data_IF_281469403606
#
_entry.id   IF_281469403606
#
_cell.length_a   1.000
_cell.length_b   1.000
_cell.length_c   1.000
_cell.angle_alpha   90.00
_cell.angle_beta   90.00
_cell.angle_gamma   90.00
#
_symmetry.space_group_name_H-M   'P 1'
#
loop_
_entity.id
_entity.type
_entity.pdbx_description
1 polymer ?
#
# COMPACT_ATOMS: atom_id res chain seq x y z
N UNK A 1 -27.11 -80.22 -40.53
CA UNK A 1 -26.10 -79.07 -40.50
C UNK A 1 -26.74 -77.76 -39.69
N UNK A 2 -26.79 -77.67 -38.79
CA UNK A 2 -27.59 -76.71 -38.12
C UNK A 2 -27.68 -76.22 -37.19
N UNK A 3 -26.43 -76.22 -36.01
CA UNK A 3 -26.35 -76.41 -34.57
C UNK A 3 -25.10 -75.75 -33.92
N UNK A 4 -24.16 -75.60 -34.97
CA UNK A 4 -22.86 -75.33 -34.23
C UNK A 4 -22.55 -74.12 -34.43
N UNK A 5 -22.85 -73.30 -35.41
CA UNK A 5 -22.39 -72.21 -35.60
C UNK A 5 -22.82 -70.76 -34.57
N UNK A 6 -23.56 -71.05 -33.42
CA UNK A 6 -23.86 -70.07 -32.86
C UNK A 6 -23.13 -70.08 -31.26
N UNK A 7 -22.00 -71.04 -31.21
CA UNK A 7 -21.12 -71.21 -29.89
C UNK A 7 -19.61 -70.92 -30.60
N UNK A 8 -19.41 -70.57 -31.71
CA UNK A 8 -18.11 -70.21 -32.01
C UNK A 8 -18.09 -68.87 -32.09
N UNK A 9 -18.60 -68.02 -31.83
CA UNK A 9 -19.33 -66.49 -32.06
C UNK A 9 -18.91 -66.09 -30.96
N UNK A 10 -19.31 -66.79 -29.97
CA UNK A 10 -19.64 -65.77 -28.14
C UNK A 10 -18.20 -66.40 -27.26
N UNK A 11 -17.21 -67.27 -28.42
CA UNK A 11 -15.65 -67.45 -27.67
C UNK A 11 -14.51 -66.98 -28.25
N UNK A 12 -15.00 -65.29 -29.12
CA UNK A 12 -13.80 -64.87 -29.89
C UNK A 12 -13.78 -62.95 -29.40
N UNK A 13 -14.86 -63.04 -28.00
CA UNK A 13 -15.24 -61.73 -27.96
C UNK A 13 -14.73 -61.62 -26.59
N UNK A 14 -13.81 -62.28 -25.71
CA UNK A 14 -13.37 -62.25 -24.53
C UNK A 14 -11.51 -62.30 -24.47
N UNK A 15 -11.26 -62.48 -25.61
CA UNK A 15 -9.95 -62.73 -25.61
C UNK A 15 -9.00 -61.23 -26.39
N UNK A 16 -10.15 -60.35 -26.47
CA UNK A 16 -9.59 -58.98 -27.10
C UNK A 16 -9.83 -57.84 -26.03
N UNK A 17 -10.20 -58.17 -24.66
CA UNK A 17 -10.78 -57.48 -23.34
C UNK A 17 -9.21 -57.52 -22.83
N UNK A 18 -7.92 -58.08 -22.99
CA UNK A 18 -6.81 -57.68 -22.12
C UNK A 18 -5.61 -56.72 -22.94
N UNK A 19 -6.00 -56.04 -24.08
CA UNK A 19 -4.84 -55.24 -24.65
C UNK A 19 -5.06 -53.54 -24.56
N UNK A 20 -6.14 -53.66 -23.90
CA UNK A 20 -6.34 -51.99 -23.82
C UNK A 20 -6.16 -51.37 -22.65
N UNK A 21 -5.00 -51.83 -22.08
CA UNK A 21 -4.41 -51.14 -21.01
C UNK A 21 -3.20 -50.53 -21.03
N UNK A 22 -3.01 -49.92 -22.77
CA UNK A 22 -1.38 -48.70 -23.22
C UNK A 22 -2.42 -47.84 -21.98
N UNK A 23 -1.68 -47.29 -20.63
CA UNK A 23 -1.87 -46.02 -20.52
C UNK A 23 -2.43 -44.96 -21.72
N UNK A 24 -3.79 -44.26 -21.59
CA UNK A 24 -3.92 -43.50 -22.38
C UNK A 24 -3.23 -42.32 -21.38
N UNK A 25 -1.91 -42.31 -22.44
CA UNK A 25 -0.74 -40.63 -21.81
C UNK A 25 -1.92 -39.98 -22.25
N UNK A 26 -2.59 -39.20 -21.32
CA UNK A 26 -3.31 -38.57 -21.84
C UNK A 26 -2.65 -36.86 -21.97
N UNK A 27 -2.73 -36.60 -23.27
CA UNK A 27 -2.07 -35.44 -23.08
C UNK A 27 -2.27 -34.06 -22.14
N UNK A 28 -3.33 -34.30 -20.99
CA UNK A 28 -2.81 -33.77 -20.25
C UNK A 28 -2.18 -33.62 -19.49
N UNK A 29 -1.19 -35.17 -19.42
CA UNK A 29 -0.50 -35.47 -18.45
C UNK A 29 1.25 -35.15 -19.20
N UNK A 30 1.27 -35.26 -20.24
CA UNK A 30 2.37 -34.45 -21.26
C UNK A 30 2.80 -33.13 -20.72
N UNK A 31 1.39 -32.47 -21.05
CA UNK A 31 0.98 -31.01 -20.65
C UNK A 31 1.76 -30.87 -19.39
N UNK A 32 1.16 -31.40 -18.27
CA UNK A 32 2.10 -31.53 -16.83
C UNK A 32 3.47 -31.98 -16.80
N UNK A 33 3.34 -32.88 -17.52
CA UNK A 33 5.23 -33.22 -17.70
C UNK A 33 6.27 -31.91 -18.50
N UNK A 34 5.35 -31.44 -19.58
CA UNK A 34 6.38 -30.08 -20.29
C UNK A 34 5.93 -28.99 -19.66
N UNK A 35 5.02 -28.65 -18.82
CA UNK A 35 4.70 -27.18 -18.19
C UNK A 35 5.66 -27.19 -16.72
N UNK A 36 6.69 -26.83 -16.81
CA UNK A 36 7.23 -26.13 -15.61
C UNK A 36 6.43 -25.60 -14.63
N UNK A 37 5.40 -25.90 -13.86
CA UNK A 37 4.73 -24.70 -12.48
C UNK A 37 5.80 -23.87 -11.54
N UNK A 38 5.22 -22.77 -12.04
CA UNK A 38 5.92 -21.70 -11.27
C UNK A 38 5.80 -21.74 -9.63
N UNK A 39 6.23 -20.90 -9.15
CA UNK A 39 5.71 -20.73 -7.54
C UNK A 39 5.37 -19.40 -7.08
N UNK A 40 4.51 -18.82 -6.55
CA UNK A 40 3.78 -17.73 -5.99
C UNK A 40 4.24 -17.19 -4.51
N UNK A 41 4.37 -16.03 -4.27
CA UNK A 41 4.21 -15.59 -2.75
C UNK A 41 3.67 -14.40 -2.42
N UNK A 42 2.62 -15.20 -2.56
CA UNK A 42 1.04 -14.25 -2.45
C UNK A 42 0.91 -13.58 -1.12
N UNK A 43 0.16 -12.38 -0.79
CA UNK A 43 -0.04 -11.88 0.00
C UNK A 43 -1.23 -11.73 0.17
N UNK A 44 -1.46 -12.29 1.59
CA UNK A 44 -3.00 -13.04 2.23
C UNK A 44 -3.66 -11.49 2.42
N UNK A 45 -2.85 -10.96 3.10
CA UNK A 45 -3.25 -9.26 3.82
C UNK A 45 -4.05 -8.33 2.42
N UNK A 46 -4.70 -7.98 2.63
CA UNK A 46 -6.03 -7.30 1.62
C UNK A 46 -5.05 -6.04 0.62
N UNK A 47 -5.57 -6.00 -0.54
CA UNK A 47 -4.22 -4.99 -1.36
C UNK A 47 -4.39 -3.28 -0.97
N UNK A 48 -6.12 -3.24 -0.46
CA UNK A 48 -5.95 -1.97 0.19
C UNK A 48 -5.48 -1.47 1.31
N UNK A 49 -5.51 -2.75 2.36
CA UNK A 49 -4.82 -2.55 3.70
C UNK A 49 -3.08 -3.02 3.55
N UNK A 50 -2.74 -3.45 2.47
CA UNK A 50 -0.98 -2.82 2.27
C UNK A 50 -0.71 -1.34 1.71
N UNK A 51 -1.87 -1.23 0.47
CA UNK A 51 -1.60 0.32 0.28
C UNK A 51 -1.27 1.28 0.96
N UNK A 52 -2.28 0.91 1.79
CA UNK A 52 -2.91 2.09 3.39
C UNK A 52 -1.54 2.28 4.51
N UNK A 53 -0.69 1.12 4.13
CA UNK A 53 0.36 1.77 5.29
C UNK A 53 1.66 2.25 4.85
N UNK A 54 2.04 3.41 5.59
CA UNK A 54 3.14 4.28 5.16
C UNK A 54 3.65 4.76 6.97
N UNK A 55 4.89 5.22 6.92
CA UNK A 55 5.94 5.17 7.81
C UNK A 55 5.63 6.80 8.02
N UNK A 56 5.01 7.44 9.52
CA UNK A 56 5.85 8.52 10.24
C UNK A 56 7.34 8.95 10.07
N UNK A 57 7.99 9.45 9.53
CA UNK A 57 9.16 9.52 9.04
C UNK A 57 10.02 9.51 10.38
N UNK A 58 8.83 10.71 11.52
CA UNK A 58 9.83 10.86 12.99
C UNK A 58 9.75 9.62 13.93
N UNK A 59 9.04 8.48 13.40
CA UNK A 59 8.99 6.71 14.40
C UNK A 59 9.63 6.03 13.65
N UNK A 60 11.08 5.74 14.11
CA UNK A 60 11.51 4.75 13.89
C UNK A 60 10.83 3.51 13.84
N UNK A 61 10.37 3.04 14.95
CA UNK A 61 9.74 1.74 15.35
C UNK A 61 8.10 1.92 14.83
N UNK A 62 7.98 2.69 13.22
CA UNK A 62 6.44 2.45 13.06
C UNK A 62 6.70 1.27 12.00
N UNK A 63 5.65 0.17 12.25
CA UNK A 63 5.70 -0.95 11.36
C UNK A 63 5.03 -1.10 10.36
N UNK A 64 5.03 -1.36 9.10
CA UNK A 64 5.05 -2.45 8.03
C UNK A 64 5.01 -3.81 8.15
N UNK A 65 3.37 -4.20 8.13
CA UNK A 65 3.24 -5.72 8.28
C UNK A 65 2.28 -6.44 6.63
N UNK A 66 3.06 -7.05 6.42
CA UNK A 66 2.54 -7.99 5.09
C UNK A 66 2.48 -9.76 5.62
N UNK A 67 1.29 -10.21 5.64
CA UNK A 67 1.09 -11.94 5.97
C UNK A 67 1.14 -12.34 4.34
N UNK A 68 1.65 -13.29 4.14
CA UNK A 68 2.19 -14.02 2.94
C UNK A 68 2.08 -15.98 2.86
N UNK A 69 1.73 -16.07 2.32
CA UNK A 69 2.09 -17.46 1.83
C UNK A 69 2.82 -17.95 0.42
N UNK A 70 3.12 -19.11 0.65
CA UNK A 70 3.95 -19.94 -0.47
C UNK A 70 3.39 -21.25 -1.16
N UNK A 71 2.88 -21.19 -2.55
CA UNK A 71 2.52 -21.89 -3.13
C UNK A 71 3.23 -22.32 -4.00
N UNK A 72 3.03 -23.53 -4.33
CA UNK A 72 4.70 -24.30 -5.93
C UNK A 72 3.98 -25.63 -6.10
N UNK A 73 4.46 -26.02 -6.82
CA UNK A 73 4.01 -28.02 -7.26
C UNK A 73 3.91 -29.04 -6.66
N UNK A 74 4.85 -28.27 -5.46
CA UNK A 74 4.38 -29.41 -4.08
C UNK A 74 4.02 -29.04 -2.89
N UNK A 75 3.02 -28.31 -3.08
CA UNK A 75 2.53 -27.84 -1.77
C UNK A 75 3.27 -26.34 -0.92
N UNK A 76 4.31 -25.71 -1.77
CA UNK A 76 5.25 -24.92 -0.84
C UNK A 76 6.55 -25.92 -0.18
N UNK A 77 6.42 -26.92 -0.40
CA UNK A 77 7.83 -28.07 0.15
C UNK A 77 8.98 -27.57 -0.95
N UNK A 78 8.89 -27.27 -2.01
CA UNK A 78 10.33 -26.88 -2.75
C UNK A 78 10.65 -25.12 -1.80
N UNK A 79 10.30 -24.63 -0.88
CA UNK A 79 10.56 -23.00 -0.38
C UNK A 79 11.69 -23.65 0.01
N UNK A 80 13.39 -23.04 -0.04
CA UNK A 80 14.42 -22.84 0.46
C UNK A 80 14.53 -21.68 1.65
N UNK A 81 14.20 -20.37 0.61
CA UNK A 81 14.72 -18.92 1.53
C UNK A 81 13.81 -18.01 0.69
N UNK A 82 13.43 -16.44 1.55
CA UNK A 82 12.83 -15.73 0.90
C UNK A 82 13.85 -14.74 1.30
N UNK A 83 14.81 -14.00 0.34
CA UNK A 83 15.31 -12.59 0.20
C UNK A 83 14.47 -11.42 0.33
N UNK A 84 14.77 -10.86 1.34
CA UNK A 84 14.52 -9.40 1.63
C UNK A 84 15.23 -8.04 1.13
N UNK A 85 14.86 -6.94 -0.06
CA UNK A 85 15.66 -6.34 -0.55
C UNK A 85 14.88 -5.22 -0.25
N UNK A 86 15.55 -4.13 0.25
CA UNK A 86 15.21 -2.35 0.27
C UNK A 86 15.91 -1.44 -0.65
N UNK A 87 15.37 -0.33 -1.08
CA UNK A 87 15.79 0.65 -1.45
C UNK A 87 15.11 2.03 -1.20
N UNK A 88 15.87 2.93 -1.11
CA UNK A 88 15.40 3.92 -0.64
C UNK A 88 15.29 5.10 -1.84
N UNK A 89 14.00 5.97 -1.43
CA UNK A 89 13.91 7.04 -3.11
C UNK A 89 13.73 8.37 -2.84
N UNK A 90 15.02 9.28 -2.28
CA UNK A 90 14.49 10.72 -1.65
C UNK A 90 13.91 11.82 -3.08
N UNK A 91 13.10 11.96 -2.27
CA UNK A 91 12.42 13.27 -3.20
C UNK A 91 13.30 14.90 -3.71
N UNK A 92 13.40 14.53 -2.09
CA UNK A 92 14.70 16.10 -2.22
C UNK A 92 15.58 16.14 -2.45
N UNK A 93 16.76 14.82 -2.28
CA UNK A 93 17.87 14.50 -2.37
C UNK A 93 18.55 12.83 -3.17
N UNK A 94 18.58 13.27 -4.50
CA UNK A 94 18.51 11.84 -5.23
C UNK A 94 20.05 11.46 -5.44
N UNK A 95 20.85 11.99 -4.20
CA UNK A 95 22.19 11.66 -3.67
C UNK A 95 22.10 10.99 -2.30
N UNK A 96 20.68 10.73 -1.75
CA UNK A 96 20.60 9.43 -0.66
C UNK A 96 19.72 8.83 -1.12
N UNK A 97 19.42 8.63 -2.11
CA UNK A 97 18.27 7.22 -3.12
C UNK A 97 19.52 6.43 -3.25
N UNK A 98 19.07 5.38 -2.48
CA UNK A 98 19.47 3.68 -2.97
C UNK A 98 19.13 2.82 -3.59
N UNK A 99 20.01 1.84 -4.11
CA UNK A 99 19.09 0.90 -5.77
C UNK A 99 18.48 -0.44 -5.29
N UNK A 100 19.57 -1.27 -4.26
CA UNK A 100 19.07 -2.70 -3.61
C UNK A 100 19.84 -2.76 -2.49
N UNK A 101 19.31 -3.33 -1.36
CA UNK A 101 20.46 -3.86 -0.25
C UNK A 101 19.72 -5.14 0.35
N UNK A 102 20.53 -5.81 0.70
CA UNK A 102 19.47 -6.96 1.49
C UNK A 102 19.37 -6.66 2.67
N UNK A 103 18.27 -6.88 3.11
CA UNK A 103 18.00 -6.55 3.99
C UNK A 103 17.88 -7.60 5.42
N UNK A 104 17.34 -8.84 5.20
CA UNK A 104 17.53 -9.84 5.53
C UNK A 104 16.54 -11.71 4.39
N UNK A 105 17.55 -12.44 5.01
CA UNK A 105 16.62 -13.50 4.46
C UNK A 105 16.37 -14.64 5.63
N UNK A 106 14.81 -14.92 5.32
CA UNK A 106 13.83 -15.61 5.84
C UNK A 106 14.16 -17.34 5.41
N UNK A 107 14.58 -18.04 5.90
CA UNK A 107 14.37 -19.37 5.85
C UNK A 107 13.32 -19.95 5.96
N UNK A 108 12.70 -21.22 5.43
CA UNK A 108 12.01 -21.90 5.08
C UNK A 108 11.47 -22.90 6.29
N UNK A 109 12.51 -22.70 7.67
CA UNK A 109 12.31 -22.89 8.85
C UNK A 109 11.50 -21.75 9.57
N UNK A 110 11.41 -20.65 9.28
CA UNK A 110 10.84 -19.64 10.03
C UNK A 110 8.94 -19.37 9.37
N UNK A 111 9.05 -19.97 8.43
CA UNK A 111 7.34 -20.11 8.20
C UNK A 111 6.83 -21.20 9.41
N UNK A 112 5.08 -21.11 9.24
CA UNK A 112 4.37 -21.64 9.74
C UNK A 112 3.46 -22.40 8.46
N UNK A 113 2.42 -23.21 8.76
CA UNK A 113 2.08 -24.05 8.44
C UNK A 113 0.60 -23.07 8.17
N UNK A 114 -0.48 -22.54 7.45
CA UNK A 114 -1.66 -22.71 7.43
C UNK A 114 -2.99 -23.62 7.18
N UNK A 115 -4.38 -23.31 7.42
CA UNK A 115 -4.87 -23.74 7.28
C UNK A 115 -5.39 -25.03 6.06
N UNK A 116 -4.59 -24.32 4.62
CA UNK A 116 -4.81 -25.05 3.46
C UNK A 116 -3.33 -25.78 3.42
N UNK A 117 -2.70 -25.98 4.39
CA UNK A 117 -1.38 -26.62 4.29
C UNK A 117 0.04 -25.92 3.63
N UNK A 118 -0.07 -24.75 3.34
CA UNK A 118 1.17 -24.32 2.94
C UNK A 118 2.04 -23.34 3.78
N UNK A 119 3.14 -22.95 3.62
CA UNK A 119 4.18 -22.00 4.63
C UNK A 119 3.55 -20.82 4.54
N UNK A 120 3.44 -19.90 5.41
CA UNK A 120 3.00 -19.11 5.46
C UNK A 120 3.74 -17.84 6.80
N UNK A 121 3.44 -16.79 6.68
CA UNK A 121 4.44 -15.85 7.76
C UNK A 121 4.00 -14.24 7.51
N UNK A 122 4.27 -13.98 8.17
CA UNK A 122 3.62 -12.32 8.80
C UNK A 122 5.56 -11.52 8.48
N UNK A 123 5.79 -10.91 7.93
CA UNK A 123 6.78 -9.90 7.30
C UNK A 123 6.42 -8.71 8.46
N UNK A 124 6.89 -8.40 9.03
CA UNK A 124 7.31 -7.12 9.60
C UNK A 124 8.36 -5.91 9.72
N UNK A 125 8.45 -5.10 9.29
CA UNK A 125 9.62 -4.22 8.97
C UNK A 125 9.37 -2.90 9.58
N UNK A 126 10.33 -2.64 10.14
CA UNK A 126 10.13 -1.43 10.73
C UNK A 126 10.89 0.04 10.07
N UNK A 127 10.47 0.98 10.09
CA UNK A 127 11.71 2.31 9.60
C UNK A 127 13.00 2.29 9.80
N UNK A 128 13.38 2.09 11.04
CA UNK A 128 14.52 2.09 11.87
C UNK A 128 15.44 0.96 10.85
N UNK A 129 14.62 -0.54 10.70
CA UNK A 129 15.83 -1.69 9.85
C UNK A 129 15.93 -0.84 8.48
N UNK A 130 14.74 -0.08 8.10
CA UNK A 130 15.01 0.01 6.68
C UNK A 130 15.96 1.23 6.24
N UNK A 131 16.26 2.17 7.12
CA UNK A 131 17.05 2.99 7.16
C UNK A 131 18.62 2.59 7.61
N UNK A 132 18.43 1.76 8.68
CA UNK A 132 19.83 1.38 8.96
C UNK A 132 20.47 -0.06 7.72
N UNK A 133 19.41 -0.29 6.80
CA UNK A 133 20.01 -1.29 5.90
C UNK A 133 20.52 -0.29 4.81
N UNK A 134 19.89 0.51 4.59
CA UNK A 134 20.28 1.71 3.57
C UNK A 134 21.42 2.83 3.24
N UNK A 135 22.01 2.58 5.03
CA UNK A 135 22.84 2.85 5.20
C UNK A 135 22.36 4.76 5.99
N UNK A 136 21.24 4.91 5.84
CA UNK A 136 20.66 6.18 6.64
C UNK A 136 20.82 6.34 7.69
N UNK A 137 20.72 7.98 8.71
CA UNK A 137 20.84 8.53 9.26
C UNK A 137 19.39 9.42 9.80
N UNK A 138 19.35 9.46 11.25
CA UNK A 138 18.33 10.48 11.41
C UNK A 138 18.51 11.69 11.22
N UNK A 139 17.13 11.88 10.26
CA UNK A 139 17.78 13.58 9.27
C UNK A 139 18.16 13.20 7.41
N UNK A 140 18.14 12.27 7.38
CA UNK A 140 18.60 11.89 6.13
C UNK A 140 17.28 11.48 5.29
N UNK A 141 16.33 11.23 6.16
CA UNK A 141 14.33 11.13 5.42
C UNK A 141 13.55 11.57 5.76
N UNK A 142 12.73 12.29 5.39
CA UNK A 142 11.71 13.30 5.58
C UNK A 142 10.47 12.83 4.66
N UNK A 143 9.51 13.70 4.87
CA UNK A 143 8.22 12.76 4.34
C UNK A 143 7.95 13.65 2.66
N UNK A 144 7.37 12.58 2.40
CA UNK A 144 7.31 12.79 0.71
C UNK A 144 8.66 11.33 0.38
N UNK A 145 9.84 10.91 1.21
CA UNK A 145 10.36 10.12 0.21
C UNK A 145 9.46 8.76 0.57
N UNK A 146 10.52 7.61 0.14
CA UNK A 146 9.85 6.23 0.03
C UNK A 146 10.69 5.23 0.28
N UNK A 147 10.49 3.89 0.58
CA UNK A 147 11.11 2.79 0.81
C UNK A 147 10.57 1.85 -0.87
N UNK A 148 11.06 0.91 -0.97
CA UNK A 148 10.72 0.13 -1.73
C UNK A 148 11.50 -1.06 -1.26
N UNK A 149 10.57 -2.34 -1.00
CA UNK A 149 10.85 -3.68 -0.38
C UNK A 149 10.54 -4.67 -1.85
N UNK A 150 11.72 -5.23 -2.09
CA UNK A 150 11.66 -6.69 -2.90
C UNK A 150 11.79 -8.29 -2.76
N UNK A 151 11.28 -8.44 -2.86
CA UNK A 151 11.03 -10.30 -2.18
C UNK A 151 12.13 -11.10 -3.59
N UNK A 152 12.47 -11.53 -3.28
CA UNK A 152 13.04 -13.06 -3.74
C UNK A 152 12.64 -14.11 -3.52
N UNK A 153 11.96 -14.96 -3.89
CA UNK A 153 11.57 -16.32 -3.29
C UNK A 153 12.77 -17.66 -4.10
N UNK A 154 13.34 -18.09 -3.45
CA UNK A 154 14.15 -18.94 -4.14
C UNK A 154 13.65 -20.60 -3.22
N UNK A 155 14.08 -21.16 -4.58
CA UNK A 155 13.57 -22.95 -3.91
C UNK A 155 14.81 -24.03 -3.64
N UNK A 156 14.38 -24.94 -3.60
CA UNK A 156 15.48 -25.94 -3.69
C UNK A 156 15.87 -26.96 -4.31
N UNK A 157 14.84 -26.31 -5.56
CA UNK A 157 15.57 -26.73 -7.28
C UNK A 157 16.80 -25.86 -7.68
N UNK A 158 16.88 -24.70 -7.16
CA UNK A 158 17.54 -23.54 -7.70
C UNK A 158 16.77 -22.20 -8.14
N UNK A 159 15.67 -22.78 -8.55
CA UNK A 159 14.58 -21.61 -9.20
C UNK A 159 14.87 -20.64 -8.22
N UNK A 160 14.44 -19.17 -8.79
CA UNK A 160 14.22 -17.49 -8.22
C UNK A 160 13.16 -17.45 -8.85
N UNK A 161 12.21 -16.51 -7.93
CA UNK A 161 11.23 -15.64 -8.09
C UNK A 161 11.10 -14.27 -7.93
N UNK A 162 10.90 -13.21 -8.75
CA UNK A 162 10.98 -11.74 -8.31
C UNK A 162 10.23 -10.92 -9.15
N UNK A 163 9.99 -9.80 -8.89
CA UNK A 163 9.18 -9.15 -9.73
C UNK A 163 8.89 -9.10 -11.39
N UNK A 164 10.41 -9.71 -11.95
CA UNK A 164 10.69 -9.55 -13.27
C UNK A 164 10.46 -11.09 -13.97
N UNK A 165 10.61 -11.61 -13.28
CA UNK A 165 9.94 -12.70 -13.98
C UNK A 165 8.96 -13.52 -13.99
N UNK A 166 7.53 -13.04 -13.85
CA UNK A 166 6.47 -13.18 -13.42
C UNK A 166 5.18 -12.64 -14.93
N UNK A 167 4.38 -13.47 -14.84
CA UNK A 167 3.49 -12.62 -15.61
C UNK A 167 1.95 -11.97 -14.76
N UNK A 168 1.37 -11.26 -15.65
CA UNK A 168 0.55 -10.58 -15.44
C UNK A 168 -0.97 -11.06 -14.01
N UNK A 169 -0.90 -12.56 -14.45
CA UNK A 169 -1.85 -13.13 -13.19
C UNK A 169 -1.29 -13.16 -12.07
N UNK A 170 -0.20 -13.61 -12.00
CA UNK A 170 0.90 -13.62 -11.00
C UNK A 170 0.69 -12.55 -10.04
N UNK A 171 1.54 -11.44 -10.71
CA UNK A 171 1.62 -10.16 -9.76
C UNK A 171 0.84 -9.42 -9.84
N UNK A 172 -0.58 -9.39 -10.57
CA UNK A 172 -1.84 -8.54 -9.94
C UNK A 172 -3.35 -9.32 -10.36
N UNK A 173 -3.12 -10.76 -10.24
CA UNK A 173 -4.49 -11.45 -11.13
C UNK A 173 -5.09 -11.54 -9.11
N UNK A 174 -5.98 -11.05 -9.22
CA UNK A 174 -6.86 -11.27 -7.97
C UNK A 174 -6.99 -12.59 -6.67
N UNK A 175 -6.32 -13.28 -7.36
CA UNK A 175 -5.86 -14.23 -6.64
C UNK A 175 -5.09 -14.41 -5.84
N UNK A 176 -3.37 -14.49 -7.34
CA UNK A 176 -1.92 -14.16 -6.48
C UNK A 176 -1.54 -13.54 -5.94
N UNK A 177 -1.64 -12.37 -6.31
CA UNK A 177 -1.59 -10.73 -5.82
C UNK A 177 -0.14 -10.70 -4.91
N UNK A 178 0.96 -11.62 -5.67
CA UNK A 178 2.54 -11.89 -5.51
C UNK A 178 3.59 -10.85 -6.38
N UNK A 179 2.95 -9.38 -6.00
CA UNK A 179 4.19 -8.54 -7.28
C UNK A 179 5.38 -8.17 -6.99
N UNK A 180 5.86 -9.12 -5.60
CA UNK A 180 7.51 -9.24 -5.31
C UNK A 180 8.24 -7.58 -4.74
N UNK A 181 7.25 -6.78 -5.32
CA UNK A 181 7.75 -5.26 -4.95
C UNK A 181 6.54 -4.60 -4.19
N UNK A 182 7.27 -3.73 -3.11
CA UNK A 182 6.17 -2.84 -2.25
C UNK A 182 6.58 -1.69 -2.02
N UNK A 183 6.02 -0.61 -2.46
CA UNK A 183 6.09 0.74 -1.88
C UNK A 183 5.54 1.65 -1.06
N UNK A 184 6.80 1.76 0.60
CA UNK A 184 6.23 2.30 1.42
C UNK A 184 6.13 3.80 1.61
N UNK A 185 5.67 4.73 1.11
CA UNK A 185 5.87 6.20 1.49
C UNK A 185 6.49 6.69 2.99
N UNK A 186 7.21 7.48 3.21
CA UNK A 186 7.16 8.54 4.42
C UNK A 186 6.11 9.58 4.38
N UNK A 187 5.51 9.48 5.36
CA UNK A 187 4.47 10.91 6.00
C UNK A 187 4.90 11.65 6.92
N UNK A 188 4.61 13.05 6.48
CA UNK A 188 4.65 14.05 7.63
C UNK A 188 3.46 13.73 8.81
N UNK A 189 3.50 13.33 10.11
CA UNK A 189 2.92 12.96 10.93
C UNK A 189 1.77 14.18 11.08
N UNK A 190 0.65 14.00 11.80
CA UNK A 190 0.07 15.23 11.96
C UNK A 190 0.06 15.72 13.00
N UNK A 191 0.50 17.55 12.90
CA UNK A 191 0.85 17.60 14.22
C UNK A 191 -0.58 18.30 15.37
N UNK A 192 -0.25 17.38 16.35
CA UNK A 192 -1.34 18.15 17.25
C UNK A 192 -1.44 19.64 17.86
N UNK A 193 -2.85 19.86 17.18
CA UNK A 193 -3.17 21.91 17.66
C UNK A 193 -3.07 21.45 19.05
N UNK A 194 -2.61 23.49 19.04
CA UNK A 194 -2.80 24.20 20.51
C UNK A 194 -4.48 24.10 20.80
N UNK A 195 -4.41 23.25 21.72
CA UNK A 195 -6.04 23.59 22.65
C UNK A 195 -6.65 25.04 22.71
N UNK A 196 -7.89 25.71 22.25
CA UNK A 196 -8.27 26.57 22.74
C UNK A 196 -8.86 27.60 21.18
N UNK A 197 -9.15 28.57 21.65
CA UNK A 197 -9.83 29.26 20.71
C UNK A 197 -9.08 29.72 19.57
N UNK A 198 -9.22 29.12 18.42
CA UNK A 198 -9.08 29.56 17.37
C UNK A 198 -9.56 31.18 16.58
N UNK A 199 -8.92 31.67 15.50
CA UNK A 199 -9.60 32.77 15.20
C UNK A 199 -9.27 32.68 13.62
N UNK A 200 -9.99 32.58 12.74
CA UNK A 200 -9.83 33.01 11.25
C UNK A 200 -10.64 34.61 10.94
N UNK A 201 -9.27 35.04 10.24
CA UNK A 201 -10.20 36.43 9.48
C UNK A 201 -10.26 35.99 8.10
N UNK A 202 -11.30 36.79 7.48
CA UNK A 202 -11.60 36.19 6.26
C UNK A 202 -12.30 37.56 5.37
N UNK A 203 -11.87 37.89 4.66
CA UNK A 203 -11.81 38.66 3.84
C UNK A 203 -12.12 38.78 2.11
N UNK A 204 -12.66 39.75 1.77
CA UNK A 204 -12.98 39.78 0.24
C UNK A 204 -12.97 41.57 -0.45
N UNK A 205 -12.22 41.30 -1.41
CA UNK A 205 -11.85 42.73 -1.88
C UNK A 205 -12.84 43.40 -2.60
N UNK A 206 -14.15 43.51 -2.61
CA UNK A 206 -15.49 43.90 -3.13
C UNK A 206 -16.73 43.92 -2.16
N UNK A 207 -16.08 43.03 -0.83
CA UNK A 207 -17.45 43.10 -0.06
C UNK A 207 -18.81 42.33 -0.17
N UNK A 208 -18.51 41.64 -1.43
CA UNK A 208 -19.82 41.47 -1.73
C UNK A 208 -19.88 39.39 -1.40
N UNK A 209 -19.27 39.49 -0.54
CA UNK A 209 -19.35 37.79 -0.39
C UNK A 209 -18.43 36.67 -0.82
N UNK A 210 -18.39 35.57 -0.35
CA UNK A 210 -17.15 34.96 -1.30
C UNK A 210 -18.06 33.49 -2.18
N UNK A 211 -19.13 33.67 -2.34
CA UNK A 211 -19.80 33.51 -3.48
C UNK A 211 -20.01 32.23 -3.78
N UNK A 212 -19.81 31.47 -2.56
CA UNK A 212 -19.44 30.25 -2.21
C UNK A 212 -19.14 29.61 -2.00
N UNK A 213 -17.85 29.93 -2.01
CA UNK A 213 -16.59 29.62 -1.41
C UNK A 213 -16.62 29.62 0.28
N UNK A 214 -15.53 28.52 0.50
CA UNK A 214 -15.95 28.41 1.92
C UNK A 214 -14.53 27.85 2.28
N UNK A 215 -13.76 27.55 4.30
CA UNK A 215 -13.37 26.73 4.67
C UNK A 215 -14.23 25.61 5.29
N UNK A 216 -13.64 24.52 4.86
CA UNK A 216 -13.96 23.20 5.88
C UNK A 216 -13.20 23.12 6.95
N UNK A 217 -12.99 23.50 8.35
CA UNK A 217 -12.28 23.04 9.28
C UNK A 217 -12.96 21.54 10.17
N UNK A 218 -12.01 20.56 9.39
CA UNK A 218 -12.13 19.15 10.10
C UNK A 218 -11.04 19.10 11.67
N UNK A 219 -11.75 19.14 12.82
CA UNK A 219 -11.19 18.53 13.90
C UNK A 219 -11.62 17.01 14.01
N UNK A 220 -10.40 16.35 14.48
CA UNK A 220 -10.70 14.37 14.76
C UNK A 220 -11.70 13.98 13.81
N UNK A 221 -12.23 14.41 12.51
CA UNK A 221 -13.21 13.74 11.52
C UNK A 221 -14.39 14.05 11.47
N UNK A 222 -14.60 15.96 12.40
CA UNK A 222 -15.60 16.45 12.70
C UNK A 222 -15.46 17.83 11.55
N UNK A 223 -15.93 17.93 10.78
CA UNK A 223 -16.31 19.26 9.39
C UNK A 223 -17.39 20.15 9.95
N UNK A 224 -16.53 21.36 10.01
CA UNK A 224 -17.40 22.55 10.28
C UNK A 224 -17.34 23.57 9.01
N UNK A 225 -18.42 23.80 8.50
CA UNK A 225 -17.98 24.65 7.35
C UNK A 225 -18.54 26.57 7.73
N UNK A 226 -17.56 27.26 6.78
CA UNK A 226 -17.35 28.45 7.43
C UNK A 226 -16.81 29.72 6.02
N UNK A 227 -17.39 30.79 5.82
CA UNK A 227 -17.77 31.29 4.96
C UNK A 227 -17.66 32.95 5.01
N UNK A 228 -17.49 33.71 4.40
CA UNK A 228 -17.68 34.78 4.33
C UNK A 228 -19.47 35.44 3.60
N UNK A 229 -20.21 35.98 4.48
CA UNK A 229 -21.24 36.18 3.82
C UNK A 229 -21.61 37.61 3.11
N UNK A 230 -20.17 38.31 3.40
CA UNK A 230 -20.40 39.92 2.85
C UNK A 230 -19.69 41.40 3.72
N UNK A 231 -19.26 42.05 3.07
CA UNK A 231 -18.32 43.70 3.71
C UNK A 231 -17.38 43.15 3.23
N UNK A 232 -16.50 43.97 3.84
CA UNK A 232 -14.67 44.20 4.17
C UNK A 232 -14.36 43.08 4.61
N UNK A 233 -14.61 42.64 5.37
CA UNK A 233 -14.01 41.13 6.36
C UNK A 233 -15.17 40.98 7.43
N UNK A 234 -14.73 39.25 7.82
CA UNK A 234 -15.49 38.63 8.69
C UNK A 234 -14.55 37.96 9.69
N UNK A 235 -14.45 37.99 11.27
CA UNK A 235 -13.61 37.17 12.30
C UNK A 235 -14.92 36.22 12.66
N UNK A 236 -14.59 35.15 12.79
CA UNK A 236 -14.74 33.99 13.05
C UNK A 236 -13.88 33.39 13.93
N UNK A 237 -14.52 32.85 15.34
CA UNK A 237 -13.80 31.90 16.30
C UNK A 237 -14.04 30.61 16.30
N UNK A 238 -13.66 29.46 16.68
CA UNK A 238 -14.37 28.31 17.03
C UNK A 238 -13.33 27.44 17.63
N UNK A 239 -13.35 26.84 18.21
CA UNK A 239 -12.80 25.92 19.60
C UNK A 239 -12.18 24.56 19.27
N UNK A 240 -11.00 24.83 19.27
CA UNK A 240 -9.83 23.03 19.28
C UNK A 240 -9.94 22.39 20.64
N UNK A 241 -10.90 21.26 20.91
CA UNK A 241 -10.79 20.79 21.95
C UNK A 241 -9.16 20.43 22.74
N UNK A 242 -9.32 20.51 24.15
CA UNK A 242 -7.84 19.47 24.59
C UNK A 242 -8.40 18.00 24.22
N UNK A 243 -6.69 17.69 23.42
CA UNK A 243 -6.42 16.21 23.29
C UNK A 243 -6.67 15.83 21.95
N UNK A 244 -7.10 17.13 20.94
CA UNK A 244 -7.08 16.84 19.27
C UNK A 244 -5.90 16.30 19.12
N UNK A 245 -6.24 15.49 17.82
CA UNK A 245 -4.84 14.73 17.04
C UNK A 245 -4.66 15.26 16.00
N UNK A 246 -5.97 15.81 15.20
CA UNK A 246 -5.96 16.63 13.95
C UNK A 246 -6.79 17.39 13.55
N UNK A 247 -6.24 18.57 13.43
CA UNK A 247 -6.86 19.62 12.46
C UNK A 247 -6.19 19.73 10.94
N UNK A 248 -7.20 19.76 9.85
CA UNK A 248 -7.32 19.79 8.66
C UNK A 248 -8.15 21.08 8.11
N UNK A 249 -7.81 22.12 7.51
CA UNK A 249 -8.33 22.98 7.02
C UNK A 249 -8.43 22.85 5.45
N UNK A 250 -9.81 23.12 5.02
CA UNK A 250 -9.90 22.81 3.23
C UNK A 250 -10.35 24.32 2.82
N UNK A 251 -9.82 24.73 1.36
CA UNK A 251 -10.42 26.12 0.87
C UNK A 251 -11.33 25.19 0.17
N UNK A 252 -12.57 25.72 -0.06
CA UNK A 252 -13.39 24.75 -0.97
C UNK A 252 -14.01 26.18 -1.90
N UNK A 253 -13.39 25.77 -3.23
CA UNK A 253 -13.69 27.12 -4.47
C UNK A 253 -15.39 27.49 -4.59
N UNK A 254 -15.44 29.03 -5.00
CA UNK A 254 -16.37 29.49 -4.77
C UNK A 254 -16.47 29.92 -6.86
N UNK A 255 -16.87 31.29 -6.71
CA UNK A 255 -17.01 32.23 -7.79
C UNK A 255 -16.25 33.11 -7.03
N UNK A 256 -15.67 33.48 -8.46
CA UNK A 256 -14.42 34.76 -8.19
C UNK A 256 -13.43 34.88 -6.71
N UNK A 257 -12.89 33.15 -6.52
CA UNK A 257 -12.17 33.21 -5.73
C UNK A 257 -10.94 34.21 -5.73
N UNK A 258 -10.60 34.98 -6.86
CA UNK A 258 -9.30 35.65 -6.89
C UNK A 258 -9.72 37.17 -5.87
N UNK A 259 -11.03 37.18 -5.47
CA UNK A 259 -10.73 38.19 -4.12
C UNK A 259 -11.38 37.62 -2.62
N UNK A 260 -10.69 36.48 -2.41
CA UNK A 260 -11.06 35.79 -1.16
C UNK A 260 -9.41 36.04 -0.93
N UNK A 261 -9.42 36.23 0.16
CA UNK A 261 -8.10 36.12 1.22
C UNK A 261 -8.53 35.76 3.13
N UNK A 262 -7.71 35.15 3.43
CA UNK A 262 -7.56 35.20 5.09
C UNK A 262 -6.47 34.48 5.81
N UNK A 263 -6.99 34.46 7.24
CA UNK A 263 -5.81 34.25 8.00
C UNK A 263 -6.47 33.26 8.93
N UNK A 264 -5.60 32.54 9.43
CA UNK A 264 -6.23 31.51 10.59
C UNK A 264 -4.92 31.96 12.07
N UNK A 265 -5.37 31.81 12.64
CA UNK A 265 -4.83 31.98 13.88
C UNK A 265 -4.93 31.09 14.85
N UNK A 266 -3.97 30.72 15.51
CA UNK A 266 -3.56 29.81 16.72
C UNK A 266 -4.01 30.06 18.06
N UNK A 267 -4.63 29.17 18.77
CA UNK A 267 -4.57 29.51 20.03
C UNK A 267 -3.70 29.91 20.96
N UNK A 268 -2.34 29.78 20.17
CA UNK A 268 -1.20 30.57 21.23
C UNK A 268 -0.94 32.16 20.24
N UNK A 269 -1.55 32.93 19.26
CA UNK A 269 -1.74 33.64 18.54
C UNK A 269 -0.36 33.61 17.82
N UNK A 270 0.04 32.56 17.02
CA UNK A 270 0.39 32.70 15.82
C UNK A 270 -0.59 32.58 14.54
N UNK A 271 0.34 32.83 13.74
CA UNK A 271 -0.60 33.07 12.49
C UNK A 271 -0.33 31.62 11.82
N UNK A 272 -0.77 30.30 11.55
CA UNK A 272 -0.47 29.52 10.87
C UNK A 272 -0.97 29.37 9.42
N UNK A 273 -2.00 30.33 8.77
CA UNK A 273 -2.22 30.42 7.55
C UNK A 273 -2.57 31.89 7.27
N UNK A 274 -2.37 32.53 5.90
CA UNK A 274 -2.10 33.47 5.56
C UNK A 274 -2.18 33.28 3.78
N UNK A 275 -3.38 32.90 3.69
CA UNK A 275 -4.06 33.13 2.02
C UNK A 275 -4.37 33.87 1.30
N UNK A 276 -4.42 33.79 -0.01
CA UNK A 276 -5.15 34.40 -1.06
C UNK A 276 -4.27 35.61 -1.37
N UNK A 277 -4.37 36.30 -2.58
CA UNK A 277 -5.86 35.81 -3.61
C UNK A 277 -6.14 34.46 -4.19
N UNK A 278 -6.94 33.87 -4.77
CA UNK A 278 -7.40 33.00 -5.30
C UNK A 278 -6.42 31.41 -4.54
N UNK A 279 -6.80 31.66 -2.99
CA UNK A 279 -6.66 30.24 -2.43
C UNK A 279 -6.61 28.72 -3.35
N UNK A 280 -6.01 27.98 -3.01
CA UNK A 280 -5.75 26.60 -3.55
C UNK A 280 -7.14 25.82 -2.98
N UNK A 281 -7.73 25.69 -4.03
CA UNK A 281 -8.68 24.68 -3.78
C UNK A 281 -9.14 23.33 -3.62
N UNK A 282 -9.90 22.39 -2.70
CA UNK A 282 -10.11 21.20 -2.69
C UNK A 282 -8.71 20.14 -2.50
N UNK A 283 -7.41 20.85 -1.86
CA UNK A 283 -6.90 20.05 -0.73
C UNK A 283 -6.41 20.50 1.05
N UNK A 284 -5.79 19.81 1.63
CA UNK A 284 -5.44 20.03 2.89
C UNK A 284 -4.41 21.30 2.62
N UNK A 285 -4.46 22.62 3.36
CA UNK A 285 -3.80 23.50 3.54
C UNK A 285 -2.78 23.49 4.66
N UNK A 286 -2.69 22.47 5.37
CA UNK A 286 -1.60 22.33 6.28
C UNK A 286 -0.71 21.40 5.57
N UNK A 287 0.27 21.73 5.10
CA UNK A 287 1.39 20.84 4.72
C UNK A 287 2.17 20.58 6.39
N UNK A 288 1.96 18.97 7.23
CA UNK A 288 2.14 19.10 8.31
C UNK A 288 4.13 18.52 7.94
N UNK A 289 4.54 18.91 6.26
CA UNK A 289 6.34 18.79 6.48
C UNK A 289 6.75 19.79 6.50
N UNK A 290 6.00 21.13 6.46
CA UNK A 290 6.87 22.19 7.06
C UNK A 290 6.49 22.37 8.39
N UNK A 291 7.57 23.69 8.91
CA UNK A 291 7.38 23.54 10.63
C UNK A 291 6.26 24.85 10.71
N UNK A 292 4.79 23.43 11.50
CA UNK A 292 3.77 24.77 12.22
C UNK A 292 3.95 24.87 12.69
N UNK A 293 3.44 25.92 13.72
CA UNK A 293 3.15 26.64 15.10
C UNK A 293 1.90 25.97 15.33
N UNK A 294 0.91 24.59 15.12
CA UNK A 294 -0.71 24.37 15.37
C UNK A 294 -0.91 25.07 16.89
#
# INVERSE_FOLDING_TARGET
MKRYIKNILMLSLVSVGFLACESSNKTIDDVFEEVTRGAVFRATTSASEVAAQEFSYEDPNAEYSVTFEVEDNAQGELLDNVEIYTSFTSIADDALSTTSTLLKTITASEFTTNEDGLPSITVVLTLGELAAANGLADGDYFGGDSFTIKYVLNLTDGRSFTNTNLNSTVSGGSYYRSPFIYTIPLVCPPIAPTPGTWTMELQDAYGDSWNGASLDVNIDGTITNYTHDGGDSTTITFDVPTGTELIQIVYNSGSYDEENTFQVISANGETVLDLGPEPTAGASLFDFCLPLNL
#
